data_IF_151827943530
#
_entry.id   IF_151827943530
#
_cell.length_a   1.000
_cell.length_b   1.000
_cell.length_c   1.000
_cell.angle_alpha   90.00
_cell.angle_beta   90.00
_cell.angle_gamma   90.00
#
_symmetry.space_group_name_H-M   'P 1'
#
loop_
_entity.id
_entity.type
_entity.pdbx_description
1 polymer ?
#
# COMPACT_ATOMS: atom_id res chain seq x y z
N UNK A 1 -6.05 19.35 6.54
CA UNK A 1 -5.13 19.39 7.18
C UNK A 1 -4.03 18.53 7.16
N UNK A 2 -4.09 17.77 6.32
CA UNK A 2 -3.03 16.81 5.75
C UNK A 2 -2.01 17.43 4.79
N UNK A 3 -2.43 18.22 3.57
CA UNK A 3 -1.67 19.14 3.30
C UNK A 3 -0.38 19.68 4.12
N UNK A 4 -0.47 19.84 5.76
CA UNK A 4 0.12 20.83 6.74
C UNK A 4 1.03 19.88 7.49
N UNK A 5 0.04 18.48 7.76
CA UNK A 5 0.89 17.18 8.45
C UNK A 5 2.41 16.65 7.98
N UNK A 6 3.27 16.82 8.94
CA UNK A 6 4.67 16.36 8.62
C UNK A 6 4.87 14.65 9.05
N UNK A 7 3.96 14.15 7.92
CA UNK A 7 3.89 13.15 7.74
C UNK A 7 4.12 12.61 6.52
N UNK A 8 5.18 11.72 6.44
CA UNK A 8 5.60 11.40 5.17
C UNK A 8 4.57 9.80 4.13
N UNK A 9 4.33 9.38 5.38
CA UNK A 9 3.03 7.93 5.05
C UNK A 9 2.16 8.12 5.46
N UNK A 10 0.88 7.63 4.68
CA UNK A 10 -0.59 7.97 5.11
C UNK A 10 -0.71 5.77 5.39
N UNK A 11 -1.32 6.21 6.36
CA UNK A 11 -1.46 4.61 6.55
C UNK A 11 -3.55 4.41 6.19
N UNK A 12 -3.62 3.29 5.56
CA UNK A 12 -4.87 2.67 5.10
C UNK A 12 -5.20 1.63 6.32
N UNK A 13 -6.35 2.05 7.14
CA UNK A 13 -6.43 1.11 8.61
C UNK A 13 -7.16 0.05 7.66
N UNK A 14 -7.00 -1.24 8.68
CA UNK A 14 -7.48 -2.48 8.32
C UNK A 14 -8.94 -3.01 8.67
N UNK A 15 -9.83 -2.14 8.77
CA UNK A 15 -10.95 -1.80 8.67
C UNK A 15 -11.43 -1.81 6.88
N UNK A 16 -11.02 -0.96 6.36
CA UNK A 16 -11.01 -0.79 4.95
C UNK A 16 -10.52 -1.86 4.00
N UNK A 17 -9.11 -1.89 4.41
CA UNK A 17 -8.14 -3.41 3.74
C UNK A 17 -8.93 -4.90 3.93
N UNK A 18 -9.50 -5.15 4.95
CA UNK A 18 -10.22 -6.49 4.42
C UNK A 18 -11.29 -7.04 4.13
N UNK A 19 -12.06 -5.46 4.11
CA UNK A 19 -13.02 -6.13 3.00
C UNK A 19 -13.69 -5.25 1.84
N UNK A 20 -12.31 -4.78 1.48
CA UNK A 20 -12.27 -4.39 -0.08
C UNK A 20 -12.05 -5.10 -1.32
N UNK A 21 -12.50 -6.41 -1.14
CA UNK A 21 -12.65 -7.35 -1.97
C UNK A 21 -13.98 -7.53 -2.35
N UNK A 22 -14.55 -7.33 -1.20
CA UNK A 22 -16.27 -7.48 -2.01
C UNK A 22 -16.79 -6.33 -1.34
N UNK A 23 -16.62 -5.37 -0.46
CA UNK A 23 -16.87 -4.36 -0.30
C UNK A 23 -16.59 -2.60 -1.25
N UNK A 24 -17.45 -2.60 -2.32
CA UNK A 24 -16.79 -1.50 -3.06
C UNK A 24 -16.78 0.07 -2.70
N UNK A 25 -18.02 0.11 -1.63
CA UNK A 25 -17.23 1.72 -0.56
C UNK A 25 -16.18 1.33 0.00
N UNK A 26 -15.45 0.38 0.51
CA UNK A 26 -14.23 0.30 1.00
C UNK A 26 -13.16 0.49 -0.04
N UNK A 27 -13.49 -0.62 -1.00
CA UNK A 27 -12.41 -0.10 -2.02
C UNK A 27 -12.52 1.71 -2.93
N UNK A 28 -13.83 2.26 -2.90
CA UNK A 28 -13.78 3.43 -3.42
C UNK A 28 -12.85 4.82 -2.30
N UNK A 29 -13.21 4.35 -0.78
CA UNK A 29 -12.16 4.89 0.35
C UNK A 29 -10.41 4.38 -0.20
N UNK A 30 -10.41 3.35 -0.23
CA UNK A 30 -9.00 3.04 -0.69
C UNK A 30 -8.28 3.59 -2.02
N UNK A 31 -9.42 3.85 -3.37
CA UNK A 31 -9.09 4.39 -4.41
C UNK A 31 -8.49 6.33 -4.17
N UNK A 32 -9.83 6.72 -3.34
CA UNK A 32 -9.56 8.12 -3.03
C UNK A 32 -8.36 8.47 -1.62
N UNK A 33 -8.14 7.48 -1.01
CA UNK A 33 -6.75 7.85 0.16
C UNK A 33 -5.49 7.53 -1.02
N UNK A 34 -5.54 6.68 -1.51
CA UNK A 34 -4.48 6.86 -2.55
C UNK A 34 -4.07 7.71 -3.44
N UNK A 35 -5.33 8.23 -4.53
CA UNK A 35 -5.14 9.17 -5.34
C UNK A 35 -4.79 10.97 -4.53
N UNK A 36 -5.48 10.77 -2.97
CA UNK A 36 -4.70 12.28 -2.08
C UNK A 36 -3.03 11.86 -2.19
N UNK A 37 -3.15 10.61 -1.09
CA UNK A 37 -1.21 10.65 -1.35
C UNK A 37 -0.15 11.30 -1.98
N UNK A 38 -1.06 10.69 -3.68
CA UNK A 38 -0.27 10.77 -4.96
C UNK A 38 -0.11 12.67 -4.99
N UNK A 39 -1.62 12.72 -4.91
CA UNK A 39 -1.06 14.13 -5.28
C UNK A 39 -0.52 15.47 -4.13
N UNK A 40 -0.54 15.17 -2.90
CA UNK A 40 0.60 15.22 -1.85
C UNK A 40 1.80 14.68 -1.72
N UNK A 41 2.28 13.83 -3.08
CA UNK A 41 3.57 13.11 -2.87
C UNK A 41 3.81 13.10 -1.48
N UNK A 42 2.91 11.69 -1.06
CA UNK A 42 3.04 10.83 0.29
C UNK A 42 3.23 9.50 0.11
N UNK A 43 3.88 8.62 0.86
CA UNK A 43 3.33 6.96 0.41
C UNK A 43 2.46 6.42 1.52
N UNK A 44 2.40 5.52 1.30
CA UNK A 44 0.64 4.97 1.21
C UNK A 44 1.06 3.49 1.97
N UNK A 45 0.70 3.29 3.21
CA UNK A 45 1.04 1.91 3.61
C UNK A 45 -0.39 1.24 3.84
N UNK A 46 -0.65 -0.04 3.45
CA UNK A 46 -1.64 -0.82 3.65
C UNK A 46 -2.24 -1.30 4.84
N UNK A 47 -2.72 -1.46 6.04
CA UNK A 47 -2.76 -2.26 7.53
C UNK A 47 -3.70 -3.30 7.02
N UNK A 48 -3.74 -5.07 7.00
CA UNK A 48 -4.48 -5.71 7.38
C UNK A 48 -4.49 -6.43 5.87
N UNK A 49 -3.50 -6.62 5.44
CA UNK A 49 -3.39 -7.38 4.22
C UNK A 49 -3.13 -9.17 4.92
N UNK A 50 -4.55 -9.49 4.58
CA UNK A 50 -4.78 -11.10 5.04
C UNK A 50 -3.93 -12.03 4.12
N UNK A 51 -4.36 -11.71 2.83
CA UNK A 51 -4.65 -13.10 1.79
C UNK A 51 -3.29 -12.31 0.26
N UNK A 52 -2.90 -12.98 0.13
CA UNK A 52 -2.38 -12.87 -1.71
C UNK A 52 -3.36 -11.68 -2.69
N UNK A 53 -4.39 -12.43 -2.36
CA UNK A 53 -5.75 -11.30 -3.16
C UNK A 53 -5.32 -9.85 -2.72
N UNK A 54 -5.52 -9.33 -1.94
CA UNK A 54 -5.53 -8.00 -0.70
C UNK A 54 -3.64 -7.62 -1.40
N UNK A 55 -3.13 -8.20 -1.63
CA UNK A 55 -1.66 -7.73 -2.21
C UNK A 55 -1.61 -7.06 -3.55
N UNK A 56 -2.40 -8.25 -4.13
CA UNK A 56 -2.57 -7.82 -5.35
C UNK A 56 -3.55 -6.57 -5.85
N UNK A 57 -4.60 -6.42 -5.70
CA UNK A 57 -5.37 -5.49 -5.44
C UNK A 57 -4.68 -4.04 -5.16
N UNK A 58 -3.82 -4.01 -4.00
CA UNK A 58 -3.74 -3.20 -3.69
C UNK A 58 -2.02 -2.60 -4.82
N UNK A 59 -1.81 -3.61 -5.10
CA UNK A 59 -0.43 -3.10 -6.21
C UNK A 59 -0.85 -2.66 -6.92
N UNK A 60 -1.98 -3.07 -7.87
CA UNK A 60 -2.56 -2.77 -8.68
C UNK A 60 -3.51 -0.93 -8.71
N UNK A 61 -3.76 -1.03 -7.57
CA UNK A 61 -3.61 0.69 -7.15
C UNK A 61 -2.85 1.25 -6.97
N UNK A 62 -1.48 0.85 -6.61
CA UNK A 62 -0.42 1.41 -6.86
C UNK A 62 0.24 1.82 -5.21
N UNK A 63 -0.47 1.20 -4.62
CA UNK A 63 0.05 0.95 -2.98
C UNK A 63 0.84 -0.76 -2.98
N UNK A 64 2.03 0.28 -2.62
CA UNK A 64 3.35 -1.33 -2.60
C UNK A 64 4.14 -1.22 -1.25
N UNK A 65 3.27 -0.50 -0.24
CA UNK A 65 3.71 -0.72 1.31
C UNK A 65 2.71 -1.55 1.97
N UNK A 66 2.58 -2.59 2.64
CA UNK A 66 1.78 -2.94 3.09
C UNK A 66 2.33 -3.87 4.76
N UNK A 67 0.92 -3.80 5.44
CA UNK A 67 1.26 -5.10 6.70
C UNK A 67 0.01 -5.76 6.63
N UNK A 68 0.17 -6.90 7.22
CA UNK A 68 -0.83 -7.80 7.67
C UNK A 68 -0.60 -9.58 7.74
N UNK A 69 -1.41 -10.33 7.71
CA UNK A 69 -1.03 -11.41 8.32
C UNK A 69 -0.30 -12.28 7.28
N UNK A 70 -0.41 -12.19 6.40
CA UNK A 70 -0.25 -12.33 4.70
C UNK A 70 1.03 -12.10 4.44
N UNK A 71 1.86 -11.26 5.10
CA UNK A 71 3.58 -11.21 5.11
C UNK A 71 3.89 -11.84 6.34
N UNK A 72 3.39 -11.27 7.51
CA UNK A 72 3.74 -12.09 8.79
C UNK A 72 2.59 -11.95 10.19
N UNK A 73 2.92 -12.71 10.68
CA UNK A 73 2.38 -12.44 12.30
C UNK A 73 2.98 -11.78 13.04
N UNK A 74 2.48 -10.68 13.88
CA UNK A 74 3.35 -9.99 15.10
C UNK A 74 4.45 -11.10 15.53
N UNK A 75 5.65 -10.45 16.04
CA UNK A 75 6.50 -11.63 16.39
C UNK A 75 7.24 -11.20 17.43
N UNK A 76 8.20 -11.51 18.52
CA UNK A 76 9.01 -11.28 19.59
C UNK A 76 10.30 -10.48 18.11
N UNK A 77 10.69 -9.52 19.16
CA UNK A 77 11.82 -9.32 18.37
C UNK A 77 12.98 -10.28 17.91
N UNK A 78 13.15 -11.14 18.83
CA UNK A 78 14.32 -11.97 18.78
C UNK A 78 14.27 -12.75 18.01
N UNK A 79 12.78 -13.31 17.12
CA UNK A 79 12.52 -14.13 15.70
C UNK A 79 12.60 -13.43 15.02
N UNK A 80 12.63 -12.46 15.02
CA UNK A 80 12.46 -11.17 13.46
C UNK A 80 13.70 -11.51 12.87
N UNK A 81 15.02 -11.50 13.46
CA UNK A 81 16.30 -12.01 12.54
C UNK A 81 16.07 -13.67 11.62
N UNK A 82 15.58 -14.29 12.06
CA UNK A 82 15.44 -15.75 11.74
C UNK A 82 13.71 -15.36 10.50
N UNK A 83 12.87 -15.17 10.85
CA UNK A 83 12.00 -14.37 9.79
C UNK A 83 12.51 -13.68 8.94
N UNK A 84 13.22 -13.02 8.68
CA UNK A 84 14.15 -12.07 7.23
C UNK A 84 14.84 -13.03 6.53
N UNK A 85 15.65 -13.72 7.27
CA UNK A 85 16.24 -14.75 6.52
C UNK A 85 15.45 -15.78 5.37
N UNK A 86 14.85 -16.07 6.11
CA UNK A 86 13.60 -16.99 5.19
C UNK A 86 12.58 -16.42 4.33
N UNK A 87 12.01 -15.36 5.21
CA UNK A 87 10.62 -14.81 3.88
C UNK A 87 11.24 -14.41 2.67
N UNK A 88 9.75 -14.77 2.27
CA UNK A 88 9.66 -14.22 0.31
C UNK A 88 8.28 -14.11 -0.02
N UNK A 89 8.31 -12.97 -0.68
CA UNK A 89 6.76 -12.62 -1.11
C UNK A 89 6.45 -13.83 -2.02
N UNK A 90 4.80 -13.61 -1.95
CA UNK A 90 4.56 -14.30 -2.72
C UNK A 90 4.54 -14.03 -4.09
N UNK A 91 4.72 -15.48 -5.04
CA UNK A 91 4.85 -14.93 -6.36
C UNK A 91 3.96 -14.29 -7.26
N UNK A 92 2.87 -13.97 -7.10
CA UNK A 92 1.72 -12.91 -7.70
C UNK A 92 2.15 -11.39 -7.16
N UNK A 93 2.75 -11.52 -6.02
CA UNK A 93 3.39 -9.81 -5.66
C UNK A 93 4.56 -9.63 -6.31
N UNK A 94 5.59 -10.41 -6.04
CA UNK A 94 6.51 -10.08 -7.12
C UNK A 94 6.46 -10.15 -8.42
N UNK A 95 5.88 -11.05 -9.19
CA UNK A 95 5.81 -10.59 -10.57
C UNK A 95 5.47 -8.44 -11.18
N UNK A 96 4.73 -8.22 -10.08
CA UNK A 96 4.17 -6.58 -10.09
C UNK A 96 6.08 -6.05 -10.40
N UNK A 97 6.89 -6.27 -9.68
CA UNK A 97 8.10 -5.69 -9.18
C UNK A 97 8.84 -5.62 -10.41
N UNK A 98 8.47 -6.60 -12.01
CA UNK A 98 9.31 -6.63 -13.10
C UNK A 98 8.18 -6.02 -13.74
N UNK A 99 7.04 -5.74 -13.91
CA UNK A 99 6.01 -4.94 -14.80
C UNK A 99 5.02 -3.59 -13.70
N UNK A 100 6.30 -2.63 -12.97
CA UNK A 100 5.50 -1.43 -12.62
C UNK A 100 4.72 -0.71 -13.10
N UNK A 101 2.93 -0.48 -12.69
CA UNK A 101 2.87 0.77 -14.00
C UNK A 101 3.36 1.65 -13.79
N UNK A 102 3.16 2.70 -14.70
CA UNK A 102 3.69 3.91 -14.81
C UNK A 102 2.91 4.74 -13.92
N UNK A 103 3.88 4.63 -12.56
CA UNK A 103 2.89 5.57 -11.55
C UNK A 103 2.69 7.07 -12.59
N UNK A 104 1.53 7.45 -12.42
CA UNK A 104 0.96 8.39 -13.00
C UNK A 104 1.75 9.81 -13.22
N UNK A 105 2.74 10.25 -13.77
CA UNK A 105 3.75 11.33 -13.67
C UNK A 105 3.03 12.65 -13.55
N UNK A 106 3.66 13.30 -12.25
CA UNK A 106 2.74 14.22 -11.73
C UNK A 106 2.51 15.85 -13.22
N UNK A 107 1.62 15.88 -13.61
CA UNK A 107 1.31 17.39 -14.38
C UNK A 107 1.97 18.28 -14.00
N UNK A 108 2.84 18.02 -14.40
CA UNK A 108 3.78 19.81 -13.78
C UNK A 108 3.36 20.63 -15.27
N UNK A 109 2.19 21.04 -15.03
CA UNK A 109 2.08 22.11 -15.57
C UNK A 109 2.95 23.43 -15.30
N UNK A 110 3.53 23.96 -16.03
CA UNK A 110 3.93 25.05 -15.97
C UNK A 110 4.23 26.51 -15.27
N UNK A 111 4.33 26.48 -14.11
CA UNK A 111 4.65 27.53 -13.19
C UNK A 111 5.67 28.74 -13.75
N UNK A 112 5.47 28.52 -15.01
CA UNK A 112 5.98 30.22 -15.64
C UNK A 112 4.73 31.25 -15.86
N UNK A 113 5.02 32.15 -14.64
CA UNK A 113 4.83 33.60 -14.22
C UNK A 113 5.48 34.35 -13.88
#
# INVERSE_FOLDING_TARGET
YLKRLPADILKIDQSFVRDMLDDPDDLAIIEGVIGLATAFRREVIAEGVETVAHGELLLALGCDLAQGYGIARPMPAAELPGWIATWHPDGAWTAWSQHPPKRAEPVLEDASV
#
